data_IF_625483638166
#
_entry.id   IF_625483638166
#
_cell.length_a   1.000
_cell.length_b   1.000
_cell.length_c   1.000
_cell.angle_alpha   90.00
_cell.angle_beta   90.00
_cell.angle_gamma   90.00
#
_symmetry.space_group_name_H-M   'P 1'
#
loop_
_entity.id
_entity.type
_entity.pdbx_description
1 polymer ?
#
# COMPACT_ATOMS: atom_id res chain seq x y z
N UNK A 1 5.80 -11.41 1.19
CA UNK A 1 5.02 -11.92 -0.21
C UNK A 1 6.41 -12.07 -0.72
N UNK A 2 6.17 -12.50 -2.27
CA UNK A 2 7.03 -13.03 -3.44
C UNK A 2 7.13 -12.13 -4.54
N UNK A 3 7.70 -11.78 -5.79
CA UNK A 3 7.74 -11.26 -7.04
C UNK A 3 6.78 -11.87 -7.81
N UNK A 4 6.38 -13.29 -7.62
CA UNK A 4 5.52 -13.81 -8.40
C UNK A 4 4.05 -14.00 -7.61
N UNK A 5 4.17 -13.54 -6.32
CA UNK A 5 2.58 -13.35 -6.18
C UNK A 5 2.27 -11.85 -6.15
N UNK A 6 3.17 -10.52 -6.77
CA UNK A 6 3.03 -9.51 -7.54
C UNK A 6 2.55 -9.68 -8.60
N UNK A 7 2.71 -10.74 -9.53
CA UNK A 7 2.84 -11.08 -11.03
C UNK A 7 1.35 -11.70 -10.81
N UNK A 8 0.96 -12.76 -10.05
CA UNK A 8 -0.24 -13.04 -9.38
C UNK A 8 -1.72 -12.02 -9.24
N UNK A 9 -0.99 -11.20 -8.38
CA UNK A 9 -2.04 -10.46 -8.00
C UNK A 9 -2.54 -9.08 -9.14
N UNK A 10 -1.17 -9.12 -10.11
CA UNK A 10 -1.64 -7.80 -11.56
C UNK A 10 -2.68 -8.64 -12.13
N UNK A 11 -2.93 -10.58 -12.11
CA UNK A 11 -3.86 -11.21 -13.00
C UNK A 11 -5.04 -10.60 -12.80
N UNK A 12 -5.25 -10.29 -11.60
CA UNK A 12 -6.70 -9.76 -11.05
C UNK A 12 -7.11 -8.75 -11.64
N UNK A 13 -5.69 -7.40 -11.48
CA UNK A 13 -6.24 -6.23 -12.50
C UNK A 13 -6.23 -6.42 -13.45
N UNK A 14 -6.13 -7.33 -14.52
CA UNK A 14 -6.35 -7.97 -15.69
C UNK A 14 -7.96 -8.34 -16.21
N UNK A 15 -8.04 -9.41 -15.44
CA UNK A 15 -9.60 -9.94 -14.85
C UNK A 15 -10.48 -8.71 -15.19
N UNK A 16 -10.33 -7.89 -13.94
CA UNK A 16 -11.02 -6.79 -13.85
C UNK A 16 -11.23 -5.98 -14.94
N UNK A 17 -10.23 -5.70 -15.75
CA UNK A 17 -9.87 -4.69 -17.01
C UNK A 17 -10.44 -5.32 -18.01
N UNK A 18 -10.19 -6.83 -17.94
CA UNK A 18 -11.24 -7.61 -19.34
C UNK A 18 -12.76 -7.83 -18.94
N UNK A 19 -13.75 -7.47 -17.73
CA UNK A 19 -14.80 -7.39 -17.66
C UNK A 19 -15.52 -6.43 -17.99
N UNK A 20 -14.62 -5.01 -17.62
CA UNK A 20 -14.69 -3.71 -18.17
C UNK A 20 -14.88 -3.24 -19.99
N UNK A 21 -13.47 -3.99 -19.92
CA UNK A 21 -13.23 -3.49 -21.81
C UNK A 21 -13.87 -4.01 -22.44
N UNK A 22 -14.45 -5.59 -21.83
CA UNK A 22 -14.25 -7.14 -22.89
C UNK A 22 -13.05 -7.29 -23.95
N UNK A 23 -11.90 -6.72 -23.81
CA UNK A 23 -10.62 -6.55 -25.09
C UNK A 23 -9.89 -8.00 -24.57
N UNK A 24 -9.89 -8.84 -25.33
CA UNK A 24 -9.57 -10.29 -25.47
C UNK A 24 -7.88 -10.01 -25.37
N UNK A 25 -7.17 -9.17 -25.54
CA UNK A 25 -5.79 -9.36 -24.71
C UNK A 25 -5.56 -9.42 -23.31
N UNK A 26 -6.61 -9.30 -22.84
CA UNK A 26 -6.48 -9.21 -21.52
C UNK A 26 -6.69 -10.49 -20.94
N UNK A 27 -7.79 -11.39 -21.83
CA UNK A 27 -7.92 -12.70 -21.19
C UNK A 27 -6.85 -13.69 -21.75
N UNK A 28 -6.08 -13.24 -22.80
CA UNK A 28 -4.95 -14.11 -23.31
C UNK A 28 -3.55 -13.62 -22.42
N UNK A 29 -3.35 -12.95 -21.54
CA UNK A 29 -2.59 -12.40 -20.72
C UNK A 29 -2.81 -13.32 -19.47
N UNK A 30 -4.05 -14.14 -19.28
CA UNK A 30 -4.16 -14.96 -18.10
C UNK A 30 -3.72 -16.15 -18.19
N UNK A 31 -3.66 -16.87 -19.42
CA UNK A 31 -2.95 -18.18 -19.55
C UNK A 31 -1.83 -18.50 -20.23
N UNK A 32 -1.09 -17.47 -20.55
CA UNK A 32 0.03 -17.79 -21.10
C UNK A 32 1.18 -17.21 -19.78
N UNK A 33 2.03 -17.91 -19.36
CA UNK A 33 3.01 -17.53 -18.55
C UNK A 33 4.37 -17.45 -19.17
N UNK A 34 4.65 -17.57 -20.37
CA UNK A 34 5.83 -17.45 -21.04
C UNK A 34 5.50 -16.17 -22.29
N UNK A 35 4.29 -15.72 -22.39
CA UNK A 35 4.15 -14.49 -23.41
C UNK A 35 4.69 -13.35 -22.86
N UNK A 36 5.37 -13.01 -23.49
CA UNK A 36 6.67 -11.75 -23.09
C UNK A 36 5.48 -10.66 -23.09
N UNK A 37 6.25 -10.77 -22.06
CA UNK A 37 5.59 -8.91 -21.56
C UNK A 37 6.28 -7.75 -22.05
N UNK A 38 6.59 -7.43 -23.23
CA UNK A 38 7.31 -6.63 -24.15
C UNK A 38 5.78 -6.03 -24.90
N UNK A 39 5.56 -5.39 -23.63
CA UNK A 39 4.91 -3.98 -24.21
C UNK A 39 3.28 -4.58 -24.92
N UNK A 40 2.56 -5.56 -24.34
CA UNK A 40 1.58 -6.22 -24.95
C UNK A 40 0.36 -5.20 -24.49
N UNK A 41 -0.02 -3.94 -24.34
CA UNK A 41 -1.30 -3.23 -24.33
C UNK A 41 -0.59 -2.09 -25.19
N UNK A 42 -0.94 -2.34 -26.36
CA UNK A 42 -0.97 -0.67 -27.16
C UNK A 42 -2.30 0.17 -26.66
N UNK A 43 -1.72 1.44 -26.11
CA UNK A 43 -2.76 2.23 -25.60
C UNK A 43 -4.02 2.36 -26.22
N UNK A 44 -4.14 2.09 -27.81
CA UNK A 44 -5.32 1.99 -28.53
C UNK A 44 -6.39 1.08 -28.19
N UNK A 45 -6.39 0.44 -27.17
CA UNK A 45 -7.61 -0.38 -26.34
C UNK A 45 -8.08 0.29 -26.31
N UNK A 46 -7.58 1.30 -24.87
CA UNK A 46 -8.32 1.93 -23.97
C UNK A 46 -8.49 3.71 -24.60
N UNK A 47 -7.96 3.89 -25.88
CA UNK A 47 -8.64 5.68 -26.00
C UNK A 47 -10.15 4.79 -27.13
N UNK A 48 -10.40 3.46 -27.11
CA UNK A 48 -11.84 2.81 -27.65
C UNK A 48 -12.94 2.45 -27.34
N UNK A 49 -12.57 2.62 -25.64
CA UNK A 49 -13.80 2.55 -24.73
C UNK A 49 -14.15 3.81 -24.61
N UNK A 50 -15.92 3.32 -24.13
CA UNK A 50 -16.69 4.48 -23.37
C UNK A 50 -16.08 5.15 -22.75
N UNK A 51 -16.16 6.99 -22.54
CA UNK A 51 -15.26 7.80 -21.12
C UNK A 51 -15.81 7.29 -19.69
N UNK A 52 -16.52 6.75 -19.67
CA UNK A 52 -16.93 6.31 -18.45
C UNK A 52 -16.08 5.10 -17.81
N UNK A 53 -16.15 4.21 -18.94
CA UNK A 53 -15.30 3.30 -18.64
C UNK A 53 -14.16 3.25 -18.36
N UNK A 54 -13.23 4.14 -19.31
CA UNK A 54 -12.00 4.63 -18.87
C UNK A 54 -11.89 5.22 -17.79
N UNK A 55 -12.78 6.00 -17.42
CA UNK A 55 -12.62 7.04 -16.05
C UNK A 55 -12.90 5.85 -14.98
N UNK A 56 -13.59 4.87 -14.60
CA UNK A 56 -13.49 3.56 -13.83
C UNK A 56 -12.33 2.68 -13.98
N UNK A 57 -11.54 2.41 -15.19
CA UNK A 57 -10.00 1.91 -15.01
C UNK A 57 -9.70 3.11 -14.77
N UNK A 58 -9.26 3.88 -14.95
CA UNK A 58 -8.05 5.15 -14.17
C UNK A 58 -8.16 5.31 -12.57
N UNK A 59 -9.58 5.36 -12.62
CA UNK A 59 -9.85 5.51 -11.19
C UNK A 59 -9.40 4.32 -9.89
N UNK A 60 -9.63 2.85 -10.73
CA UNK A 60 -9.47 1.52 -10.25
C UNK A 60 -7.74 1.52 -10.28
N UNK A 61 -7.03 1.66 -11.27
CA UNK A 61 -5.49 1.30 -11.20
C UNK A 61 -5.28 2.72 -10.22
N UNK A 62 -5.42 3.75 -9.92
CA UNK A 62 -4.64 5.03 -9.65
C UNK A 62 -5.11 4.64 -8.12
N UNK A 63 -6.07 3.72 -7.96
CA UNK A 63 -6.28 3.22 -6.08
C UNK A 63 -5.11 2.46 -5.71
N UNK A 64 -5.16 1.48 -7.03
CA UNK A 64 -4.09 0.67 -5.88
C UNK A 64 -2.83 1.03 -6.27
N UNK A 65 -2.58 1.61 -7.16
CA UNK A 65 -0.99 2.61 -6.84
C UNK A 65 -0.85 3.66 -5.80
N UNK A 66 -1.90 4.04 -5.35
CA UNK A 66 -2.12 5.04 -4.11
C UNK A 66 -1.84 4.20 -3.26
N UNK A 67 -2.61 2.89 -3.19
CA UNK A 67 -2.67 1.95 -1.77
C UNK A 67 -1.33 1.38 -1.78
N UNK A 68 -0.33 0.59 -2.90
CA UNK A 68 0.97 0.36 -2.71
C UNK A 68 1.99 1.67 -1.95
N UNK A 69 1.80 2.67 -2.44
CA UNK A 69 2.74 3.86 -2.17
C UNK A 69 2.13 4.10 -0.48
N UNK A 70 1.35 4.17 -0.12
CA UNK A 70 0.67 4.33 1.21
C UNK A 70 1.28 3.45 2.36
N UNK A 71 1.30 2.46 1.97
CA UNK A 71 1.79 1.05 2.55
C UNK A 71 3.18 0.68 2.30
N UNK A 72 4.25 1.41 1.59
CA UNK A 72 5.68 0.97 1.27
C UNK A 72 6.00 0.49 2.39
N UNK A 73 6.41 1.22 3.24
CA UNK A 73 6.99 0.70 5.13
C UNK A 73 6.47 -0.53 5.49
N UNK A 74 5.10 -0.87 4.77
CA UNK A 74 4.74 -2.26 5.47
C UNK A 74 5.09 -3.62 4.68
N UNK A 75 4.99 -2.87 2.65
CA UNK A 75 5.44 -4.03 2.04
C UNK A 75 6.98 -4.05 1.76
N UNK A 76 7.24 -2.94 2.04
CA UNK A 76 9.03 -3.17 1.41
C UNK A 76 9.16 -2.57 0.17
N UNK A 77 9.89 -1.75 0.28
CA UNK A 77 10.48 -0.91 -1.15
C UNK A 77 10.96 -2.11 -2.10
N UNK A 78 11.64 -3.10 -2.11
CA UNK A 78 11.65 -3.13 -3.01
C UNK A 78 10.62 -4.22 -3.88
N UNK A 79 9.84 -4.54 -2.93
CA UNK A 79 8.33 -5.59 -3.61
C UNK A 79 7.22 -4.13 -3.84
N UNK A 80 7.84 -3.28 -3.47
CA UNK A 80 6.62 -1.51 -4.04
C UNK A 80 7.28 -2.07 -5.43
N UNK A 81 8.30 -1.59 -5.74
CA UNK A 81 8.88 -1.59 -7.51
C UNK A 81 8.50 -2.94 -8.27
N UNK A 82 8.42 -3.81 -7.58
CA UNK A 82 7.89 -4.84 -8.55
C UNK A 82 6.58 -4.36 -8.98
N UNK A 83 5.62 -4.44 -7.66
CA UNK A 83 4.83 -4.13 -7.90
C UNK A 83 3.93 -2.79 -9.19
N UNK A 84 4.71 -1.71 -8.64
CA UNK A 84 4.41 -0.80 -9.66
C UNK A 84 4.77 -0.93 -11.15
N UNK A 85 5.94 -1.86 -11.72
CA UNK A 85 6.02 -2.37 -12.20
C UNK A 85 5.29 -3.42 -13.16
N UNK A 86 4.51 -4.38 -12.24
CA UNK A 86 3.89 -4.95 -12.97
C UNK A 86 2.24 -3.99 -12.85
N UNK A 87 2.02 -3.76 -12.02
CA UNK A 87 0.83 -3.12 -12.55
C UNK A 87 0.80 -1.71 -13.39
N UNK A 88 1.97 -1.24 -14.01
CA UNK A 88 2.22 -0.41 -15.33
C UNK A 88 2.11 -1.26 -16.43
N UNK A 89 2.62 -2.58 -16.70
CA UNK A 89 3.05 -3.39 -17.47
C UNK A 89 1.20 -4.25 -17.55
N UNK A 90 0.69 -4.11 -16.65
CA UNK A 90 -0.71 -4.49 -16.68
C UNK A 90 -1.83 -4.04 -17.74
N UNK A 91 -1.30 -2.25 -17.46
CA UNK A 91 -1.83 -1.42 -17.99
C UNK A 91 -1.97 -0.20 -19.56
N UNK A 92 -0.45 -0.57 -19.55
CA UNK A 92 0.61 0.42 -20.30
C UNK A 92 0.96 1.32 -20.05
N UNK A 93 2.20 1.94 -20.41
CA UNK A 93 3.11 3.34 -19.90
C UNK A 93 2.28 4.61 -20.25
N UNK A 94 1.67 5.10 -21.03
CA UNK A 94 0.68 6.00 -21.37
C UNK A 94 -0.08 6.47 -20.60
N UNK A 95 -0.90 5.50 -20.06
CA UNK A 95 -2.12 5.02 -19.11
C UNK A 95 -1.63 5.25 -17.68
N UNK A 96 -0.81 4.42 -17.85
CA UNK A 96 -0.03 4.47 -15.95
C UNK A 96 0.14 6.12 -15.69
N UNK A 97 1.17 6.62 -17.08
CA UNK A 97 1.80 8.02 -16.48
C UNK A 97 1.04 9.20 -16.19
N UNK A 98 -0.71 9.02 -16.58
CA UNK A 98 -1.84 10.19 -16.57
C UNK A 98 -2.41 10.04 -15.33
N UNK A 99 -2.00 8.86 -14.87
CA UNK A 99 -2.65 8.60 -13.79
C UNK A 99 -2.84 9.81 -13.08
N UNK A 100 -4.11 10.21 -12.07
CA UNK A 100 -4.18 10.86 -10.93
C UNK A 100 -4.03 10.82 -9.63
N UNK A 101 -2.44 12.14 -9.07
CA UNK A 101 -2.22 11.43 -8.22
C UNK A 101 -3.86 11.66 -7.15
N UNK A 102 -3.94 10.87 -6.73
CA UNK A 102 -5.11 10.62 -5.10
C UNK A 102 -4.68 10.23 -4.25
N UNK A 103 -4.55 11.73 -3.17
CA UNK A 103 -4.07 11.73 -2.29
C UNK A 103 -2.91 13.12 -1.49
N UNK A 104 -3.46 13.66 -0.83
CA UNK A 104 -2.34 14.75 -0.46
C UNK A 104 -0.70 14.59 0.59
N UNK A 105 0.13 14.07 -0.25
CA UNK A 105 1.25 14.22 0.30
C UNK A 105 1.47 15.33 0.38
N UNK A 106 1.81 15.87 1.76
CA UNK A 106 2.71 17.02 1.96
C UNK A 106 4.07 16.88 1.43
N UNK A 107 4.33 17.19 0.11
CA UNK A 107 6.28 16.53 -0.02
C UNK A 107 6.72 17.96 0.35
N UNK A 108 7.38 18.39 0.89
CA UNK A 108 7.99 20.05 1.49
C UNK A 108 9.04 19.60 0.14
N UNK A 109 9.17 20.66 -0.69
CA UNK A 109 9.74 20.53 -1.94
C UNK A 109 11.28 20.22 -2.00
N UNK A 110 11.78 18.95 -1.92
CA UNK A 110 13.04 18.87 -2.34
C UNK A 110 12.84 19.38 -3.55
N UNK A 111 13.74 20.69 -3.72
CA UNK A 111 14.67 21.15 -5.03
C UNK A 111 15.71 19.78 -5.72
N UNK A 112 15.58 18.97 -6.45
CA UNK A 112 16.45 18.19 -6.87
C UNK A 112 17.05 18.93 -8.03
N UNK A 113 18.08 19.63 -8.03
CA UNK A 113 18.36 20.36 -8.79
C UNK A 113 18.88 19.57 -10.37
N UNK A 114 18.09 19.81 -11.36
CA UNK A 114 19.11 18.93 -12.09
C UNK A 114 19.70 19.75 -12.93
N UNK A 115 20.61 19.74 -13.02
CA UNK A 115 22.05 20.25 -13.79
C UNK A 115 21.89 19.23 -14.97
N UNK A 116 21.25 20.32 -16.07
CA UNK A 116 21.51 19.31 -17.52
C UNK A 116 22.65 18.86 -18.21
N UNK A 117 23.19 17.37 -17.74
CA UNK A 117 23.99 16.65 -18.66
C UNK A 117 24.69 15.57 -18.23
N UNK A 118 24.74 14.83 -19.00
CA UNK A 118 24.81 13.27 -18.68
C UNK A 118 26.20 12.99 -17.83
N UNK A 119 25.40 12.14 -16.62
CA UNK A 119 26.20 12.16 -15.50
C UNK A 119 24.80 11.33 -14.55
N UNK A 120 25.04 10.38 -13.61
CA UNK A 120 24.53 9.60 -12.83
C UNK A 120 23.81 11.00 -11.83
N UNK A 121 22.92 10.84 -11.32
CA UNK A 121 22.42 11.07 -10.33
C UNK A 121 23.54 11.67 -9.24
N UNK A 122 24.51 12.42 -8.37
CA UNK A 122 24.86 12.67 -7.69
C UNK A 122 24.03 12.79 -6.40
N UNK A 123 23.75 12.23 -5.40
CA UNK A 123 23.03 12.74 -4.34
C UNK A 123 24.11 13.73 -3.75
N UNK A 124 23.90 14.68 -3.65
CA UNK A 124 24.54 15.75 -3.02
C UNK A 124 23.72 16.43 -1.61
N UNK A 125 24.34 15.53 -0.08
CA UNK A 125 23.83 15.93 0.76
C UNK A 125 24.69 16.90 1.05
N UNK A 126 23.62 18.03 1.50
CA UNK A 126 24.58 19.56 1.87
C UNK A 126 24.45 19.12 3.36
N UNK A 127 26.11 18.59 4.31
CA UNK A 127 25.91 18.85 5.70
C UNK A 127 25.91 20.70 6.07
N UNK A 128 24.78 21.29 6.53
CA UNK A 128 25.67 22.39 7.19
C UNK A 128 27.09 23.07 7.23
N UNK A 129 27.21 23.99 6.47
CA UNK A 129 28.38 24.34 5.95
C UNK A 129 29.43 24.26 7.58
N UNK A 130 30.59 23.24 7.16
CA UNK A 130 31.21 23.66 8.19
C UNK A 130 31.43 24.82 8.18
N UNK A 131 31.30 25.74 9.00
CA UNK A 131 32.18 26.84 9.12
C UNK A 131 33.70 26.71 9.80
N UNK A 132 35.18 26.65 9.00
CA UNK A 132 35.63 26.65 9.05
C UNK A 132 36.60 27.35 11.08
N UNK A 133 37.66 26.82 10.50
CA UNK A 133 38.29 27.09 12.04
C UNK A 133 38.27 26.59 13.05
N UNK A 134 39.20 25.03 13.54
CA UNK A 134 39.48 24.64 15.16
C UNK A 134 40.99 24.88 15.24
N UNK A 135 40.63 25.76 16.51
CA UNK A 135 41.37 26.41 17.64
C UNK A 135 41.09 27.20 18.34
N UNK A 136 41.09 27.20 19.88
CA UNK A 136 41.53 26.73 20.96
C UNK A 136 41.02 26.89 22.27
N UNK A 137 40.32 25.92 23.10
CA UNK A 137 40.59 26.39 24.18
C UNK A 137 39.41 26.58 25.15
N UNK A 138 39.17 25.62 26.14
CA UNK A 138 38.77 26.14 27.51
C UNK A 138 36.38 26.21 27.42
N UNK A 139 36.27 25.71 27.48
CA UNK A 139 34.35 25.65 28.12
C UNK A 139 33.59 25.84 27.58
N UNK A 140 32.95 24.30 27.00
CA UNK A 140 32.05 23.76 26.95
C UNK A 140 31.08 24.58 27.49
N UNK A 141 30.38 25.23 27.26
CA UNK A 141 29.03 25.70 27.27
C UNK A 141 28.17 24.78 26.12
N UNK A 142 27.41 24.14 26.39
CA UNK A 142 26.76 23.25 25.67
C UNK A 142 25.24 24.44 25.87
N UNK A 143 25.19 25.62 24.80
CA UNK A 143 23.53 26.38 24.27
C UNK A 143 22.72 25.26 23.72
N UNK A 144 22.37 24.10 24.74
CA UNK A 144 21.23 23.04 24.46
C UNK A 144 19.61 24.20 24.20
N UNK A 145 18.94 24.52 23.60
CA UNK A 145 18.05 25.49 23.51
C UNK A 145 16.79 23.80 23.57
N UNK A 146 16.94 23.49 25.20
CA UNK A 146 16.27 22.27 25.10
C UNK A 146 14.42 22.47 24.68
N UNK A 147 13.83 23.57 24.92
CA UNK A 147 12.73 23.93 24.67
C UNK A 147 12.36 23.50 22.84
N UNK A 148 13.04 23.49 21.98
CA UNK A 148 12.85 22.94 20.58
C UNK A 148 13.23 21.12 20.67
N UNK A 149 13.82 20.73 21.55
CA UNK A 149 13.81 19.00 21.79
C UNK A 149 12.69 18.70 21.94
N UNK A 150 12.15 19.36 23.14
CA UNK A 150 11.37 18.54 24.11
C UNK A 150 9.73 19.05 22.67
N UNK A 151 9.58 20.11 21.78
CA UNK A 151 8.50 20.49 21.41
C UNK A 151 8.53 19.50 19.87
N UNK A 152 9.59 19.01 19.56
CA UNK A 152 9.94 17.80 18.39
C UNK A 152 9.65 16.57 19.28
N UNK A 153 10.14 16.42 20.15
CA UNK A 153 9.39 15.28 21.27
C UNK A 153 7.83 14.50 21.47
N UNK A 154 6.90 16.28 21.66
CA UNK A 154 6.01 16.13 21.80
C UNK A 154 5.18 16.13 20.84
N UNK A 155 5.42 16.22 19.49
CA UNK A 155 4.81 16.36 18.55
C UNK A 155 5.00 14.77 17.84
N UNK A 156 6.58 14.05 18.07
CA UNK A 156 5.96 12.88 17.38
C UNK A 156 5.96 11.94 18.47
N UNK A 157 5.34 12.51 19.54
CA UNK A 157 4.64 11.38 20.80
C UNK A 157 3.34 11.30 20.09
N UNK A 158 2.52 12.18 20.06
CA UNK A 158 1.35 12.84 19.86
C UNK A 158 1.11 12.04 18.53
N UNK A 159 2.16 12.01 17.46
CA UNK A 159 1.82 11.53 15.84
C UNK A 159 1.43 9.62 16.58
N UNK A 160 2.72 9.50 17.12
CA UNK A 160 2.38 8.06 17.50
C UNK A 160 1.28 7.19 18.65
N UNK A 161 0.77 8.62 18.93
CA UNK A 161 -0.67 7.77 19.98
C UNK A 161 -1.59 7.96 18.79
N UNK A 162 -1.85 8.96 17.39
CA UNK A 162 -3.10 9.26 16.67
C UNK A 162 -2.82 8.12 15.70
N UNK A 163 -1.64 7.50 15.29
CA UNK A 163 -1.64 6.11 14.56
C UNK A 163 -2.32 4.85 15.80
N UNK A 164 -1.84 4.93 17.31
CA UNK A 164 -1.69 3.85 17.91
C UNK A 164 -3.80 3.61 18.01
N UNK A 165 -4.08 5.07 18.15
CA UNK A 165 -5.63 5.16 18.67
C UNK A 165 -6.38 4.80 17.42
N UNK A 166 -5.75 5.89 16.27
CA UNK A 166 -6.86 4.99 14.77
C UNK A 166 -7.05 3.50 14.60
N UNK A 167 -5.33 2.85 14.94
CA UNK A 167 -5.67 1.05 14.57
C UNK A 167 -6.23 0.34 15.66
N UNK A 168 -6.31 0.87 16.88
CA UNK A 168 -6.87 0.31 17.87
C UNK A 168 -8.36 0.09 17.51
N UNK A 169 -8.97 1.26 17.32
CA UNK A 169 -10.40 1.24 17.29
C UNK A 169 -10.67 0.34 15.69
N UNK A 170 -9.91 0.81 14.58
CA UNK A 170 -10.30 -0.47 13.28
C UNK A 170 -10.03 -1.88 13.84
N UNK A 171 -9.45 -2.28 14.56
CA UNK A 171 -9.23 -3.31 15.57
C UNK A 171 -10.43 -4.02 15.99
N UNK A 172 -10.69 -2.86 16.80
CA UNK A 172 -12.09 -3.43 17.38
C UNK A 172 -13.49 -3.34 15.92
N UNK A 173 -13.17 -2.77 15.47
CA UNK A 173 -14.43 -2.67 14.32
C UNK A 173 -14.28 -4.37 13.73
N UNK A 174 -13.10 -4.83 13.55
CA UNK A 174 -12.78 -6.23 12.57
C UNK A 174 -12.63 -7.08 13.69
N UNK A 175 -12.09 -7.66 15.08
CA UNK A 175 -12.65 -8.66 16.02
C UNK A 175 -13.07 -8.07 17.56
N UNK A 176 -14.46 -7.13 17.44
CA UNK A 176 -15.18 -6.71 18.21
C UNK A 176 -14.95 -6.83 19.69
N UNK A 177 -15.71 -8.20 20.21
CA UNK A 177 -15.73 -8.59 21.61
C UNK A 177 -14.27 -9.20 21.80
N UNK A 178 -13.69 -9.69 20.96
CA UNK A 178 -12.31 -10.45 21.00
C UNK A 178 -11.23 -9.80 20.96
N UNK A 179 -11.68 -8.63 20.52
CA UNK A 179 -10.10 -7.66 20.26
C UNK A 179 -9.00 -7.59 21.57
N UNK A 180 -9.77 -7.44 23.04
CA UNK A 180 -8.63 -7.22 23.70
C UNK A 180 -8.05 -8.77 24.16
N UNK A 181 -8.96 -9.63 23.86
CA UNK A 181 -8.13 -10.96 24.38
C UNK A 181 -6.87 -11.42 23.07
N UNK A 182 -6.88 -10.38 21.94
CA UNK A 182 -6.06 -11.08 20.73
C UNK A 182 -5.22 -10.44 21.32
N UNK A 183 -4.79 -9.14 21.27
CA UNK A 183 -3.88 -8.35 21.86
C UNK A 183 -3.09 -8.56 23.07
N UNK A 184 -3.61 -9.10 24.17
CA UNK A 184 -2.97 -9.60 25.31
C UNK A 184 -2.39 -11.27 24.50
N UNK A 185 -2.46 -11.65 23.83
CA UNK A 185 -1.99 -13.04 22.82
C UNK A 185 -1.09 -12.17 22.15
N UNK A 186 -0.84 -11.49 21.95
CA UNK A 186 0.25 -10.68 20.38
C UNK A 186 0.87 -10.34 21.46
N UNK A 187 0.75 -9.22 22.71
CA UNK A 187 2.26 -8.82 23.84
C UNK A 187 2.61 -9.69 24.78
N UNK A 188 1.61 -11.27 24.43
CA UNK A 188 2.65 -11.97 25.36
C UNK A 188 3.94 -12.67 24.68
N UNK A 189 3.82 -12.58 23.34
CA UNK A 189 5.00 -12.88 22.88
C UNK A 189 6.33 -11.94 22.45
N UNK A 190 6.04 -10.12 22.59
CA UNK A 190 6.58 -9.74 23.01
C UNK A 190 6.05 -8.13 23.03
N UNK A 191 6.16 -7.44 23.87
CA UNK A 191 5.65 -6.24 24.70
C UNK A 191 5.55 -5.43 23.72
N UNK A 192 5.99 -4.69 22.76
CA UNK A 192 6.65 -4.11 21.16
C UNK A 192 5.46 -4.82 20.16
N UNK A 193 4.78 -5.97 20.37
CA UNK A 193 3.57 -6.56 19.49
C UNK A 193 2.76 -5.67 19.04
N UNK A 194 2.37 -5.60 20.00
CA UNK A 194 0.96 -4.88 20.00
C UNK A 194 0.57 -3.72 19.70
N UNK A 195 2.06 -2.67 20.11
CA UNK A 195 1.91 -1.62 19.21
C UNK A 195 2.07 -1.70 17.91
N UNK A 196 2.92 -2.44 17.52
CA UNK A 196 3.39 -2.79 16.06
C UNK A 196 2.22 -3.17 15.69
N UNK A 197 1.58 -4.06 15.81
CA UNK A 197 0.27 -4.50 15.11
C UNK A 197 -0.70 -3.06 15.15
N UNK A 198 -1.19 -2.65 15.82
CA UNK A 198 -2.18 -1.79 16.20
C UNK A 198 -1.44 -0.23 15.03
N UNK A 199 -0.67 0.45 15.62
CA UNK A 199 -0.09 1.21 14.71
C UNK A 199 0.56 1.52 13.44
N UNK A 200 1.28 0.20 13.04
CA UNK A 200 1.62 0.33 11.75
C UNK A 200 0.62 -0.72 11.27
N UNK A 201 -0.10 -1.97 11.78
CA UNK A 201 -0.70 -3.07 10.73
C UNK A 201 -1.78 -2.13 10.82
N UNK A 202 -2.92 -2.10 11.42
CA UNK A 202 -4.02 -1.47 11.30
C UNK A 202 -3.96 0.56 10.87
N UNK A 203 -3.68 1.15 11.89
CA UNK A 203 -3.55 2.57 11.88
C UNK A 203 -2.96 3.00 11.04
N UNK A 204 -1.04 2.49 10.32
CA UNK A 204 -1.05 3.47 9.02
C UNK A 204 -1.53 2.35 7.98
N UNK A 205 -2.05 0.87 7.85
CA UNK A 205 -2.07 0.18 6.75
C UNK A 205 -3.33 0.34 6.62
N UNK A 206 -4.47 -0.21 7.59
CA UNK A 206 -5.91 -0.55 7.33
C UNK A 206 -7.49 0.79 7.54
N UNK A 207 -6.41 2.06 8.65
CA UNK A 207 -7.13 2.99 9.22
C UNK A 207 -7.52 4.38 8.16
N UNK A 208 -6.84 3.84 6.73
CA UNK A 208 -6.88 4.77 5.94
C UNK A 208 -7.80 4.93 4.41
N UNK A 209 -9.17 4.87 5.06
CA UNK A 209 -10.81 5.11 5.04
C UNK A 209 -10.62 6.30 3.83
N UNK A 210 -9.79 7.30 3.36
CA UNK A 210 -9.96 8.04 2.44
C UNK A 210 -9.78 7.20 0.74
N UNK A 211 -8.77 6.02 1.32
CA UNK A 211 -8.47 5.54 0.13
C UNK A 211 -9.02 4.29 -0.43
N UNK A 212 -9.00 3.40 0.88
CA UNK A 212 -9.92 2.35 0.57
C UNK A 212 -10.76 2.06 1.58
N UNK A 213 -11.93 1.84 1.71
CA UNK A 213 -13.17 1.56 2.88
C UNK A 213 -12.97 0.28 3.23
N UNK A 214 -13.24 0.35 4.89
CA UNK A 214 -13.66 -0.88 5.92
C UNK A 214 -13.57 -1.88 4.82
N UNK A 215 -14.59 -2.19 4.00
CA UNK A 215 -15.12 -3.39 3.38
C UNK A 215 -14.87 -3.46 2.35
N UNK A 216 -13.91 -2.81 1.52
CA UNK A 216 -12.66 -3.51 0.69
C UNK A 216 -11.69 -3.86 1.32
N UNK A 217 -11.05 -3.71 1.78
CA UNK A 217 -10.04 -3.67 2.84
C UNK A 217 -10.08 -5.45 3.57
N UNK A 218 -11.61 -5.43 4.22
CA UNK A 218 -12.10 -7.15 5.13
C UNK A 218 -11.89 -7.77 3.53
N UNK A 219 -12.50 -7.54 2.01
CA UNK A 219 -13.12 -8.55 1.25
C UNK A 219 -11.53 -8.67 0.78
N UNK A 220 -10.30 -7.30 0.24
CA UNK A 220 -9.04 -8.21 -0.35
C UNK A 220 -8.30 -9.04 1.03
N UNK A 221 -8.24 -8.44 2.33
CA UNK A 221 -7.82 -9.38 3.38
C UNK A 221 -8.98 -11.48 3.10
N UNK A 222 -9.74 -11.26 3.01
CA UNK A 222 -10.30 -12.47 2.94
C UNK A 222 -10.24 -13.20 1.61
N UNK A 223 -10.00 -12.43 0.62
CA UNK A 223 -9.15 -13.11 -0.66
C UNK A 223 -8.01 -13.68 -0.37
N UNK A 224 -7.42 -12.80 -0.17
CA UNK A 224 -5.84 -12.64 -0.04
C UNK A 224 -5.22 -14.33 1.07
N UNK A 225 -5.98 -13.93 2.32
CA UNK A 225 -5.78 -14.90 3.05
C UNK A 225 -6.57 -16.49 3.00
N UNK A 226 -7.33 -16.17 1.81
CA UNK A 226 -8.00 -17.79 0.95
C UNK A 226 -6.58 -18.09 0.19
N UNK A 227 -6.39 -17.47 -0.64
CA UNK A 227 -4.96 -17.92 -1.51
C UNK A 227 -3.68 -18.49 -0.69
N UNK A 228 -3.72 -17.81 0.40
CA UNK A 228 -2.44 -18.27 1.29
C UNK A 228 -2.11 -18.75 2.08
N UNK A 229 -3.82 -19.89 2.44
CA UNK A 229 -4.58 -20.82 3.33
C UNK A 229 -4.05 -20.37 4.64
N UNK A 230 -4.50 -19.32 5.08
CA UNK A 230 -4.52 -19.34 6.80
C UNK A 230 -5.42 -19.40 7.19
N UNK A 231 -6.33 -20.24 7.45
CA UNK A 231 -7.81 -20.28 7.94
C UNK A 231 -7.76 -20.10 9.27
N UNK A 232 -6.68 -19.49 10.27
CA UNK A 232 -7.26 -19.53 11.40
C UNK A 232 -7.30 -17.56 11.52
N UNK A 233 -6.66 -16.74 10.44
CA UNK A 233 -6.94 -15.48 10.40
C UNK A 233 -7.90 -14.71 9.34
N UNK A 234 -8.25 -16.13 8.23
CA UNK A 234 -9.10 -16.25 7.18
C UNK A 234 -10.52 -15.84 8.06
N UNK A 235 -10.83 -16.99 9.10
CA UNK A 235 -11.90 -16.70 9.83
C UNK A 235 -11.99 -15.76 10.39
N UNK A 236 -11.60 -14.97 11.04
CA UNK A 236 -11.49 -13.58 11.51
C UNK A 236 -11.30 -12.52 10.77
N UNK A 237 -11.12 -12.27 9.45
CA UNK A 237 -11.47 -11.42 8.65
C UNK A 237 -12.99 -11.69 7.92
N UNK A 238 -13.29 -12.94 7.77
CA UNK A 238 -14.09 -13.41 7.19
C UNK A 238 -15.71 -12.71 8.32
N UNK A 239 -15.34 -12.47 9.62
CA UNK A 239 -16.02 -12.16 10.69
C UNK A 239 -16.34 -10.65 10.61
N UNK A 240 -14.78 -10.18 10.49
CA UNK A 240 -14.62 -8.59 10.27
C UNK A 240 -15.36 -8.14 9.19
N UNK A 241 -15.14 -8.45 8.03
CA UNK A 241 -15.95 -8.13 6.82
C UNK A 241 -17.34 -8.33 7.11
N UNK A 242 -18.20 -9.24 7.79
CA UNK A 242 -19.37 -9.15 8.36
C UNK A 242 -19.75 -8.13 9.37
N UNK A 243 -18.97 -7.67 10.22
CA UNK A 243 -19.36 -6.45 11.36
C UNK A 243 -19.09 -5.66 10.68
N UNK A 244 -18.19 -5.35 9.41
CA UNK A 244 -18.01 -4.07 9.15
C UNK A 244 -18.99 -3.47 7.89
N UNK A 245 -19.81 -4.25 7.69
CA UNK A 245 -21.48 -4.44 6.68
C UNK A 245 -21.12 -4.78 5.13
N UNK A 246 -20.09 -5.44 5.37
CA UNK A 246 -19.67 -6.26 3.83
C UNK A 246 -21.23 -6.78 3.61
N UNK A 247 -21.49 -6.94 1.68
CA UNK A 247 -22.40 -7.42 1.76
C UNK A 247 -22.75 -9.23 1.62
N UNK A 248 -23.60 -9.86 1.89
CA UNK A 248 -23.43 -11.31 2.29
C UNK A 248 -23.12 -11.99 0.89
N UNK A 249 -23.83 -11.59 -0.49
CA UNK A 249 -23.23 -12.41 -1.68
C UNK A 249 -21.82 -11.66 -2.30
N UNK A 250 -21.44 -10.72 -1.75
CA UNK A 250 -20.38 -9.73 -2.37
C UNK A 250 -19.26 -10.91 -1.50
N UNK A 251 -19.55 -11.12 -0.13
CA UNK A 251 -18.34 -11.85 0.48
C UNK A 251 -18.25 -13.21 0.16
N UNK A 252 -19.24 -13.64 -0.09
CA UNK A 252 -19.78 -15.09 -0.75
C UNK A 252 -18.74 -15.52 -2.15
N UNK A 253 -19.02 -14.26 -3.08
CA UNK A 253 -18.32 -14.35 -4.18
C UNK A 253 -16.88 -14.22 -4.19
N UNK A 254 -16.34 -13.26 -3.02
CA UNK A 254 -14.84 -13.40 -2.99
C UNK A 254 -14.75 -14.52 -2.72
N UNK A 255 -14.87 -15.49 -1.59
CA UNK A 255 -14.19 -16.45 -1.03
C UNK A 255 -14.55 -17.17 -2.22
N UNK A 256 -15.30 -17.72 -3.19
CA UNK A 256 -15.68 -18.10 -4.22
C UNK A 256 -14.46 -18.20 -5.44
N UNK A 257 -14.25 -16.70 -5.92
CA UNK A 257 -13.16 -16.53 -6.59
C UNK A 257 -11.54 -16.87 -6.31
N UNK A 258 -11.76 -16.10 -4.52
CA UNK A 258 -10.44 -16.68 -4.34
C UNK A 258 -9.86 -18.23 -4.36
N UNK A 259 -10.85 -18.93 -3.89
CA UNK A 259 -10.84 -20.57 -4.17
C UNK A 259 -10.50 -21.24 -5.61
N UNK A 260 -11.17 -20.75 -6.69
CA UNK A 260 -11.17 -20.71 -8.05
C UNK A 260 -9.36 -20.08 -7.80
N UNK A 261 -9.01 -19.29 -7.65
CA UNK A 261 -7.92 -18.43 -8.42
C UNK A 261 -6.49 -19.47 -7.21
N UNK A 262 -6.70 -19.97 -5.94
CA UNK A 262 -5.86 -21.00 -5.00
C UNK A 262 -6.27 -22.49 -5.90
N UNK A 263 -7.07 -22.56 -7.04
CA UNK A 263 -6.64 -24.10 -7.50
C UNK A 263 -5.92 -23.68 -8.68
N UNK A 264 -5.79 -22.54 -9.43
CA UNK A 264 -4.98 -22.01 -10.65
C UNK A 264 -3.44 -21.35 -10.03
N UNK A 265 -3.53 -21.24 -9.05
CA UNK A 265 -1.69 -21.26 -8.40
C UNK A 265 -1.37 -22.37 -7.84
#
# INVERSE_FOLDING_TARGET
MTANKASDACKLVNLYIYSLSQDKQFSELLVDENAQKESLVSDSWFEKLDPGVQLEISHFVAKIREYIIANTVNIGIPLCLVMFKELQDSVGEAIYSSLPKTGSRVVQHLELNSESGTGKPKFVIKSPEASADLKTENGIVASSDSSSSDAIIAEFEEYQQARMMQGKEYFGHVYGKVADKLLNNIHSFHPDMDYIVLANGYGDGFARETLVSKIELELAAVASLTVLNTPVQLFSHIRGAKLVGAPKNILDATIALSRELFLLL
#
